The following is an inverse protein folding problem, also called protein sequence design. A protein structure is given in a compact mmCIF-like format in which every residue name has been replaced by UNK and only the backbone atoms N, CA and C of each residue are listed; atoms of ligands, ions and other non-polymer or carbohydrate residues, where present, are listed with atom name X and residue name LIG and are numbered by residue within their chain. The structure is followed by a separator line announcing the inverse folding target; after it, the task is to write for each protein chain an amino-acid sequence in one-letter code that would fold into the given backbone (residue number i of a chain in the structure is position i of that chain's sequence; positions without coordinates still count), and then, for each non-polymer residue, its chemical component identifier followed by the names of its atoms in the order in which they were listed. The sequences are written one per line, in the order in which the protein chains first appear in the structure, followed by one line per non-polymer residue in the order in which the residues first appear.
data_IF_570212832316
#
_entry.id   IF_570212832316
#
_cell.length_a   1.000
_cell.length_b   1.000
_cell.length_c   1.000
_cell.angle_alpha   90.00
_cell.angle_beta   90.00
_cell.angle_gamma   90.00
#
_symmetry.space_group_name_H-M   'P 1'
#
loop_
_entity.id
_entity.type
_entity.pdbx_description
1 polymer ?
#
# COMPACT_ATOMS: atom_id res chain seq x y z
N UNK A 1 45.30 -14.98 3.56
CA UNK A 1 44.54 -13.39 3.41
C UNK A 1 43.58 -14.78 2.29
N UNK A 2 42.15 -15.04 3.52
CA UNK A 2 41.64 -15.74 2.79
C UNK A 2 40.56 -14.91 2.38
N UNK A 3 39.87 -15.28 0.44
CA UNK A 3 39.52 -14.89 -0.46
C UNK A 3 37.69 -14.62 0.45
N UNK A 4 36.99 -13.69 0.53
CA UNK A 4 35.71 -13.46 1.15
C UNK A 4 35.01 -13.63 -0.30
N UNK A 5 33.73 -14.31 -0.25
CA UNK A 5 32.73 -14.93 -0.43
C UNK A 5 32.05 -14.08 -2.07
N UNK A 6 32.38 -13.98 -2.90
CA UNK A 6 31.73 -13.23 -3.94
C UNK A 6 30.28 -13.42 -4.21
N UNK A 7 29.27 -12.65 -2.87
CA UNK A 7 27.69 -12.79 -2.51
C UNK A 7 27.33 -11.46 -3.53
N UNK A 8 27.80 -11.23 -4.67
CA UNK A 8 26.85 -9.67 -5.22
C UNK A 8 25.95 -10.04 -6.07
N UNK A 9 25.34 -10.44 -6.10
CA UNK A 9 23.82 -10.65 -7.47
C UNK A 9 24.03 -9.50 -7.57
N UNK A 10 23.93 -8.82 -9.21
CA UNK A 10 23.78 -7.52 -9.47
C UNK A 10 21.85 -7.10 -8.93
N UNK A 11 22.20 -5.79 -8.34
CA UNK A 11 20.58 -5.15 -8.53
C UNK A 11 19.54 -5.43 -8.89
N UNK A 12 18.19 -6.12 -8.72
CA UNK A 12 17.56 -5.91 -9.69
C UNK A 12 16.64 -4.46 -10.75
N UNK A 13 16.67 -5.06 -11.67
CA UNK A 13 16.53 -3.63 -12.59
C UNK A 13 14.54 -3.26 -12.89
N UNK A 14 13.89 -2.39 -12.82
CA UNK A 14 12.59 -2.69 -12.96
C UNK A 14 12.64 -0.80 -14.11
N UNK A 15 11.63 -1.23 -15.19
CA UNK A 15 11.12 -0.83 -15.92
C UNK A 15 9.45 0.25 -15.67
N UNK A 16 9.68 1.08 -16.33
CA UNK A 16 8.65 2.20 -15.58
C UNK A 16 7.45 1.78 -17.12
N UNK A 17 6.45 1.78 -17.01
CA UNK A 17 5.41 1.85 -18.16
C UNK A 17 4.42 3.42 -17.74
N UNK A 18 5.11 4.42 -19.27
CA UNK A 18 4.20 5.51 -19.28
C UNK A 18 3.65 5.70 -20.44
N UNK A 19 2.04 6.63 -20.39
CA UNK A 19 1.90 7.00 -21.29
C UNK A 19 0.64 7.91 -20.89
N UNK A 20 0.37 8.45 -20.01
CA UNK A 20 -0.55 9.26 -19.45
C UNK A 20 -1.79 8.15 -19.10
N UNK A 21 -3.33 8.44 -19.42
CA UNK A 21 -4.13 7.70 -19.65
C UNK A 21 -4.87 7.13 -21.31
N UNK A 22 -3.56 7.53 -22.02
CA UNK A 22 -3.65 7.30 -23.67
C UNK A 22 -3.59 5.62 -23.83
N UNK A 23 -4.47 5.11 -24.08
CA UNK A 23 -4.37 3.58 -23.96
C UNK A 23 -2.94 2.94 -25.41
N UNK A 24 -2.76 3.46 -26.67
CA UNK A 24 -1.57 3.18 -27.42
C UNK A 24 -0.40 3.65 -26.98
N UNK A 25 -0.60 4.65 -25.75
CA UNK A 25 1.18 5.42 -26.08
C UNK A 25 1.70 4.19 -24.56
N UNK A 26 0.17 3.51 -23.71
CA UNK A 26 1.18 2.89 -23.00
C UNK A 26 0.98 1.20 -23.11
N UNK A 27 0.66 0.77 -24.74
CA UNK A 27 0.74 -0.48 -24.54
C UNK A 27 2.42 -0.20 -25.89
N UNK A 28 2.70 0.78 -26.58
CA UNK A 28 3.48 1.19 -26.88
C UNK A 28 4.77 1.00 -25.82
N UNK A 29 4.73 1.38 -25.34
CA UNK A 29 5.93 1.74 -24.58
C UNK A 29 6.05 0.21 -23.42
N UNK A 30 4.92 -0.26 -23.09
CA UNK A 30 5.09 -1.77 -22.55
C UNK A 30 5.64 -2.79 -23.82
N UNK A 31 5.55 -2.68 -24.80
CA UNK A 31 6.29 -3.53 -25.70
C UNK A 31 7.64 -3.32 -26.00
N UNK A 32 8.26 -1.67 -25.84
CA UNK A 32 9.48 -1.46 -25.90
C UNK A 32 9.92 -2.31 -25.15
N UNK A 33 9.63 -1.81 -23.68
CA UNK A 33 10.53 -2.04 -22.37
C UNK A 33 9.99 -3.68 -22.40
N UNK A 34 9.28 -4.18 -22.86
CA UNK A 34 9.26 -5.59 -22.25
C UNK A 34 10.35 -6.32 -23.98
N UNK A 35 10.45 -5.98 -24.60
CA UNK A 35 11.99 -6.24 -25.70
C UNK A 35 13.07 -6.11 -25.20
N UNK A 36 13.07 -4.99 -24.64
CA UNK A 36 14.82 -4.98 -23.56
C UNK A 36 14.89 -5.77 -22.62
N UNK A 37 13.93 -6.77 -21.66
CA UNK A 37 14.22 -7.64 -20.84
C UNK A 37 14.78 -6.64 -19.71
N UNK A 38 13.47 -6.45 -18.75
CA UNK A 38 14.23 -5.96 -17.23
C UNK A 38 13.23 -7.22 -16.01
N UNK A 39 14.18 -7.05 -14.82
CA UNK A 39 13.58 -7.91 -13.83
C UNK A 39 12.22 -7.49 -13.16
N UNK A 40 11.76 -6.29 -13.26
CA UNK A 40 10.20 -6.06 -13.18
C UNK A 40 9.60 -5.02 -14.26
N UNK A 41 8.55 -4.67 -13.98
CA UNK A 41 7.90 -4.11 -14.85
C UNK A 41 6.83 -2.90 -13.96
N UNK A 42 7.26 -1.77 -13.42
CA UNK A 42 6.50 -0.50 -12.91
C UNK A 42 5.56 -0.04 -13.59
N UNK A 43 4.30 0.32 -12.98
CA UNK A 43 3.57 1.44 -13.71
C UNK A 43 3.60 2.46 -13.25
N UNK A 44 3.55 3.86 -13.77
CA UNK A 44 3.86 5.00 -13.23
C UNK A 44 3.42 5.65 -13.87
N UNK A 45 3.15 7.48 -13.84
CA UNK A 45 2.20 8.20 -14.06
C UNK A 45 0.38 8.32 -13.75
N UNK A 46 0.24 7.10 -12.92
CA UNK A 46 -1.13 7.25 -11.95
C UNK A 46 -0.85 7.78 -10.53
N UNK A 47 -1.80 7.77 -10.48
CA UNK A 47 -2.35 8.39 -8.51
C UNK A 47 -2.08 10.29 -8.79
N UNK A 48 -2.26 10.56 -9.77
CA UNK A 48 -1.75 11.97 -10.03
C UNK A 48 -2.80 12.87 -10.60
N UNK A 49 -3.92 12.41 -10.03
CA UNK A 49 -5.50 13.24 -10.21
C UNK A 49 -6.58 12.76 -10.94
N UNK A 50 -6.12 11.97 -11.70
CA UNK A 50 -7.21 10.90 -12.11
C UNK A 50 -8.28 10.27 -11.46
N UNK A 51 -9.83 9.38 -12.30
CA UNK A 51 -10.57 9.12 -11.19
C UNK A 51 -10.21 7.43 -11.17
N UNK A 52 -10.23 6.37 -10.40
CA UNK A 52 -10.11 5.53 -10.22
C UNK A 52 -10.50 4.44 -11.61
N UNK A 53 -11.75 5.17 -11.79
CA UNK A 53 -12.22 3.86 -13.45
C UNK A 53 -11.03 4.43 -14.49
N UNK A 54 -10.78 5.81 -14.36
CA UNK A 54 -9.07 5.57 -15.45
C UNK A 54 -8.19 5.34 -14.89
N UNK A 55 -7.37 4.82 -13.57
CA UNK A 55 -6.56 4.35 -12.75
C UNK A 55 -7.11 2.74 -13.38
N UNK A 56 -8.16 2.20 -13.22
CA UNK A 56 -8.48 0.86 -13.80
C UNK A 56 -8.18 0.49 -15.32
N UNK A 57 -8.90 1.71 -15.72
CA UNK A 57 -8.45 1.23 -17.65
C UNK A 57 -7.60 0.91 -17.71
N UNK A 58 -6.29 1.50 -17.24
CA UNK A 58 -4.99 1.74 -17.66
C UNK A 58 -4.70 0.50 -17.32
N UNK A 59 -4.35 -0.11 -15.98
CA UNK A 59 -4.19 -1.47 -15.75
C UNK A 59 -5.02 -3.08 -16.97
N UNK A 60 -6.42 -2.36 -16.90
CA UNK A 60 -6.97 -3.10 -18.07
C UNK A 60 -6.34 -3.72 -19.18
N UNK A 61 -5.60 -2.45 -19.02
CA UNK A 61 -4.59 -2.51 -20.49
C UNK A 61 -3.32 -2.83 -20.64
N UNK A 62 -2.81 -2.55 -19.08
CA UNK A 62 -0.87 -3.14 -19.44
C UNK A 62 -0.77 -4.26 -18.79
N UNK A 63 -1.51 -4.32 -17.87
CA UNK A 63 -1.32 -5.72 -16.75
C UNK A 63 -1.30 -7.04 -18.04
N UNK A 64 -2.07 -7.31 -18.68
CA UNK A 64 -1.61 -8.29 -19.71
C UNK A 64 -1.02 -8.36 -20.54
N UNK A 65 -0.39 -7.51 -20.87
CA UNK A 65 0.67 -7.29 -21.68
C UNK A 65 1.90 -7.57 -21.18
N UNK A 66 2.00 -7.18 -19.83
CA UNK A 66 3.53 -7.54 -18.91
C UNK A 66 3.83 -8.87 -18.46
N UNK A 67 4.93 -9.38 -18.36
CA UNK A 67 5.14 -10.53 -18.62
C UNK A 67 4.64 -11.35 -17.00
N UNK A 68 3.85 -12.86 -17.18
CA UNK A 68 3.66 -13.46 -15.67
C UNK A 68 4.35 -13.57 -14.86
N UNK A 69 5.91 -13.92 -15.55
CA UNK A 69 6.79 -14.61 -14.70
C UNK A 69 7.50 -13.11 -14.03
N UNK A 70 7.26 -12.46 -14.15
CA UNK A 70 7.78 -10.91 -13.68
C UNK A 70 7.12 -10.01 -13.01
N UNK A 71 7.70 -9.59 -11.54
CA UNK A 71 6.56 -8.38 -10.23
C UNK A 71 5.95 -7.36 -11.26
N UNK A 72 5.15 -7.22 -11.09
CA UNK A 72 4.31 -6.04 -11.58
C UNK A 72 3.99 -4.98 -10.39
N UNK A 73 4.27 -3.94 -10.40
CA UNK A 73 4.97 -2.48 -9.12
C UNK A 73 4.11 -1.34 -9.59
N UNK A 74 2.83 -1.32 -8.81
CA UNK A 74 1.93 0.16 -9.22
C UNK A 74 2.05 1.17 -8.25
N UNK A 75 2.85 2.48 -9.15
CA UNK A 75 3.51 3.33 -8.20
C UNK A 75 2.32 4.44 -7.63
N UNK A 76 2.60 4.61 -5.81
CA UNK A 76 1.80 5.78 -5.56
C UNK A 76 0.69 5.42 -4.82
N UNK A 77 0.06 3.93 -5.06
CA UNK A 77 -1.44 3.84 -4.92
C UNK A 77 -1.55 3.12 -3.66
N UNK A 78 -2.52 3.55 -2.43
CA UNK A 78 -2.42 3.13 -0.47
C UNK A 78 -3.87 3.17 -0.26
N UNK A 79 -5.28 3.00 -0.87
CA UNK A 79 -6.19 3.00 -0.67
C UNK A 79 -6.61 1.25 -0.46
N UNK A 80 -6.80 0.88 0.88
CA UNK A 80 -6.83 -0.42 0.92
C UNK A 80 -8.05 -0.90 -0.22
N UNK A 81 -8.99 -0.21 -0.32
CA UNK A 81 -10.12 -1.00 -0.98
C UNK A 81 -9.21 -1.28 -2.66
N UNK A 82 -8.83 -0.12 -3.16
CA UNK A 82 -8.03 -0.14 -4.30
C UNK A 82 -7.03 -0.75 -4.45
N UNK A 83 -6.27 -1.39 -3.28
CA UNK A 83 -4.87 -2.50 -3.52
C UNK A 83 -5.86 -3.52 -3.75
N UNK A 84 -7.03 -3.93 -3.07
CA UNK A 84 -7.93 -5.10 -3.68
C UNK A 84 -7.80 -5.15 -5.01
N UNK A 85 -8.59 -3.98 -5.64
CA UNK A 85 -8.95 -4.05 -7.22
C UNK A 85 -7.88 -4.31 -7.81
N UNK A 86 -6.32 -3.39 -7.56
CA UNK A 86 -4.82 -3.69 -8.41
C UNK A 86 -4.79 -4.84 -7.92
N UNK A 87 -4.75 -5.86 -6.90
CA UNK A 87 -4.29 -7.13 -7.18
C UNK A 87 -5.12 -8.10 -7.89
N UNK A 88 -6.50 -7.99 -7.90
CA UNK A 88 -7.00 -8.79 -8.83
C UNK A 88 -6.81 -8.38 -10.31
N UNK A 89 -6.54 -7.16 -10.56
CA UNK A 89 -6.31 -7.06 -12.20
C UNK A 89 -4.43 -7.20 -12.34
N UNK A 90 -3.87 -7.84 -11.24
CA UNK A 90 -2.28 -8.29 -11.54
C UNK A 90 -1.19 -7.75 -11.00
N UNK A 91 -1.65 -6.97 -10.14
CA UNK A 91 -0.56 -5.85 -9.64
C UNK A 91 0.27 -6.71 -7.70
N UNK A 92 1.30 -6.65 -8.14
CA UNK A 92 2.04 -7.87 -6.98
C UNK A 92 2.90 -6.61 -5.76
N UNK A 93 3.62 -5.35 -6.38
CA UNK A 93 3.67 -4.54 -5.43
C UNK A 93 2.98 -2.81 -5.50
N UNK A 94 3.29 -2.90 -4.74
CA UNK A 94 2.37 -1.21 -4.23
C UNK A 94 3.35 -0.28 -3.02
N UNK A 95 3.42 0.81 -3.68
CA UNK A 95 3.53 1.84 -2.50
C UNK A 95 2.89 2.96 -2.10
N UNK A 96 2.51 4.01 -0.95
CA UNK A 96 2.30 4.88 -0.54
C UNK A 96 2.44 5.34 0.64
N UNK A 97 2.39 6.95 0.74
CA UNK A 97 2.89 7.18 1.49
C UNK A 97 1.57 7.86 2.74
N UNK A 98 0.24 7.63 1.97
CA UNK A 98 -1.10 7.83 2.51
C UNK A 98 -1.26 7.29 4.13
N UNK A 99 -1.05 5.90 4.12
CA UNK A 99 -1.37 5.64 5.68
C UNK A 99 -0.65 6.18 7.13
N UNK A 100 0.49 6.73 6.38
CA UNK A 100 1.57 7.33 7.60
C UNK A 100 0.63 8.73 7.42
N UNK A 101 1.00 9.60 6.30
CA UNK A 101 -0.20 10.66 5.96
C UNK A 101 -1.18 11.17 6.95
N UNK A 102 -2.15 10.17 7.05
CA UNK A 102 -3.77 10.67 7.15
C UNK A 102 -2.85 10.55 9.17
N UNK A 103 -2.51 9.08 9.16
CA UNK A 103 -1.87 8.90 10.82
C UNK A 103 -1.69 10.28 11.50
N UNK A 104 -0.64 10.72 10.94
CA UNK A 104 -0.33 12.03 11.66
C UNK A 104 -1.04 13.03 11.29
N UNK A 105 -1.92 13.19 10.90
CA UNK A 105 -3.61 13.66 10.96
C UNK A 105 -4.64 13.34 12.01
N UNK A 106 -4.35 12.46 12.15
CA UNK A 106 -5.20 11.71 12.76
C UNK A 106 -6.62 10.98 12.28
N UNK A 107 -5.86 10.21 11.82
CA UNK A 107 -7.20 9.26 10.66
C UNK A 107 -6.37 7.71 11.50
N UNK A 108 -7.09 7.29 12.17
CA UNK A 108 -6.66 5.94 12.29
C UNK A 108 -7.52 4.76 11.75
N UNK A 109 -6.94 3.37 11.21
CA UNK A 109 -7.63 2.76 10.51
C UNK A 109 -7.79 1.88 11.61
N UNK A 110 -9.21 1.00 11.32
CA UNK A 110 -9.15 -0.21 12.32
C UNK A 110 -8.95 -1.68 11.69
N UNK A 111 -8.83 -2.55 12.39
CA UNK A 111 -8.94 -3.98 11.76
C UNK A 111 -9.80 -4.10 11.36
N UNK A 112 -11.64 -3.69 11.44
CA UNK A 112 -12.62 -3.96 10.67
C UNK A 112 -12.74 -3.55 9.47
N UNK A 113 -11.69 -2.58 8.88
CA UNK A 113 -11.98 -2.14 7.68
C UNK A 113 -12.49 -0.64 8.11
N UNK A 114 -12.80 -0.20 9.23
CA UNK A 114 -13.75 1.03 9.29
C UNK A 114 -12.16 1.98 9.53
N UNK A 115 -12.89 3.39 9.90
CA UNK A 115 -11.69 3.96 10.44
C UNK A 115 -12.30 5.42 11.29
N UNK A 116 -11.15 5.96 11.90
CA UNK A 116 -12.02 7.03 13.28
C UNK A 116 -10.41 8.23 13.22
N UNK A 117 -11.51 9.45 13.31
CA UNK A 117 -10.67 10.60 13.60
C UNK A 117 -10.30 10.99 14.96
N UNK A 118 -9.63 10.59 15.41
CA UNK A 118 -9.03 10.63 16.73
C UNK A 118 -9.52 12.04 17.73
N UNK A 119 -8.79 13.23 17.07
CA UNK A 119 -8.99 14.43 17.05
C UNK A 119 -10.38 15.13 17.75
N UNK A 120 -11.32 14.01 17.41
CA UNK A 120 -12.68 14.09 18.09
C UNK A 120 -13.04 14.56 19.24
N UNK A 121 -14.07 14.88 19.91
CA UNK A 121 -13.92 15.09 21.21
C UNK A 121 -14.71 14.01 21.85
N UNK A 122 -15.42 13.32 20.73
CA UNK A 122 -15.87 11.93 21.70
C UNK A 122 -15.35 11.17 22.25
N UNK A 123 -14.12 11.04 21.71
CA UNK A 123 -12.90 10.19 22.37
C UNK A 123 -12.39 10.42 23.65
N UNK A 124 -12.00 11.83 23.74
CA UNK A 124 -11.99 11.98 25.03
C UNK A 124 -11.56 11.36 26.29
N UNK A 125 -12.60 10.99 26.25
CA UNK A 125 -13.08 10.13 27.60
C UNK A 125 -13.21 8.78 27.38
N UNK A 126 -13.25 8.23 26.24
CA UNK A 126 -12.73 7.17 25.65
C UNK A 126 -12.09 6.11 26.20
N UNK A 127 -12.54 5.21 26.68
CA UNK A 127 -11.19 4.52 27.69
C UNK A 127 -11.44 2.83 27.28
N UNK A 128 -12.33 2.77 25.77
CA UNK A 128 -11.65 1.73 25.10
C UNK A 128 -10.59 1.77 24.22
N UNK A 129 -10.15 0.46 24.35
CA UNK A 129 -8.36 0.34 23.15
C UNK A 129 -9.08 0.60 22.24
N UNK A 130 -7.67 1.51 21.70
CA UNK A 130 -7.71 1.78 20.34
C UNK A 130 -8.49 0.53 19.13
N UNK A 131 -7.97 -0.30 18.92
CA UNK A 131 -8.59 -1.58 18.08
C UNK A 131 -7.72 -2.52 18.51
N UNK A 132 -8.52 -3.20 19.40
CA UNK A 132 -8.71 -4.73 19.98
C UNK A 132 -7.69 -6.25 19.19
N UNK A 133 -8.31 -5.53 18.31
CA UNK A 133 -8.39 -7.26 16.97
C UNK A 133 -6.75 -6.36 16.05
N UNK A 134 -6.04 -5.43 16.23
CA UNK A 134 -5.10 -4.86 15.56
C UNK A 134 -3.85 -5.84 15.54
N UNK A 135 -2.93 -5.47 14.30
CA UNK A 135 -1.86 -6.31 13.92
C UNK A 135 -0.77 -5.34 14.82
N UNK A 136 -0.84 -4.26 15.59
CA UNK A 136 -0.43 -3.61 16.07
C UNK A 136 -0.62 -3.85 17.78
N UNK A 137 0.78 -4.32 18.76
CA UNK A 137 0.21 -4.25 20.34
C UNK A 137 0.17 -3.23 20.63
N UNK A 138 0.95 -1.89 20.26
CA UNK A 138 0.13 -0.47 20.53
C UNK A 138 -1.08 -0.08 20.57
N UNK A 139 -2.21 -0.52 19.42
CA UNK A 139 -3.69 -0.58 19.52
C UNK A 139 -4.29 -1.56 20.35
N UNK A 140 -3.58 -2.66 20.60
CA UNK A 140 -4.24 -3.70 21.87
C UNK A 140 -4.34 -2.81 23.07
N UNK A 141 -2.78 -1.77 23.37
CA UNK A 141 -2.66 -1.86 24.69
C UNK A 141 -3.17 -0.55 25.09
N UNK A 142 -2.93 0.45 24.29
CA UNK A 142 -3.54 1.91 24.56
C UNK A 142 -4.95 2.14 23.77
N UNK A 143 -5.57 3.45 25.41
CA UNK A 143 -6.78 3.76 24.86
C UNK A 143 -6.97 4.74 23.98
N UNK A 144 -8.36 4.85 23.58
CA UNK A 144 -8.75 6.53 22.47
C UNK A 144 -8.60 7.37 23.52
N UNK A 145 -8.68 7.71 24.82
CA UNK A 145 -9.12 8.64 25.22
C UNK A 145 -7.10 9.34 25.27
N UNK A 146 -5.88 7.99 25.43
CA UNK A 146 -4.82 8.41 25.25
C UNK A 146 -4.61 8.39 24.77
N UNK A 147 -4.72 8.30 23.18
CA UNK A 147 -3.96 8.63 22.15
C UNK A 147 -4.82 9.91 21.64
N UNK A 148 -5.98 10.34 21.93
CA UNK A 148 -6.31 11.43 21.86
C UNK A 148 -5.69 12.49 22.62
N UNK A 149 -5.71 12.35 23.93
CA UNK A 149 -4.72 13.31 24.72
C UNK A 149 -3.44 13.36 24.25
N UNK A 150 -2.36 12.72 23.65
CA UNK A 150 -1.22 12.91 23.04
C UNK A 150 -1.60 13.64 21.56
N UNK A 151 -2.49 13.52 20.77
CA UNK A 151 -2.65 14.47 19.30
C UNK A 151 -3.03 15.77 19.90
N UNK A 152 -4.28 15.91 20.90
CA UNK A 152 -4.05 17.17 21.73
C UNK A 152 -2.95 18.28 22.50
N UNK A 153 -2.34 17.07 22.94
CA UNK A 153 -1.10 17.66 23.11
C UNK A 153 0.11 17.75 21.89
N UNK A 154 -0.02 17.48 21.21
CA UNK A 154 1.14 17.52 19.78
C UNK A 154 2.03 16.63 20.46
N UNK A 155 1.70 15.72 21.34
CA UNK A 155 3.19 14.54 21.61
C UNK A 155 3.36 13.95 20.51
N UNK A 156 4.86 13.69 19.99
CA UNK A 156 4.98 12.38 18.76
C UNK A 156 4.72 11.13 18.55
N UNK A 157 4.52 11.07 19.88
CA UNK A 157 4.47 9.65 20.71
C UNK A 157 3.06 8.69 20.22
N UNK A 158 1.79 9.92 19.83
CA UNK A 158 0.71 9.95 19.09
C UNK A 158 0.14 9.47 17.78
N UNK A 159 1.50 10.15 17.08
CA UNK A 159 1.70 9.89 15.36
C UNK A 159 2.38 8.59 15.89
N UNK A 160 3.49 8.49 16.34
CA UNK A 160 3.99 6.77 16.21
C UNK A 160 2.88 5.76 16.35
N UNK A 161 2.40 5.89 17.24
CA UNK A 161 1.32 5.13 17.70
C UNK A 161 0.12 4.91 16.24
N UNK A 162 -0.16 5.92 15.75
CA UNK A 162 -1.23 6.17 14.69
C UNK A 162 -0.37 5.32 13.64
N UNK A 163 0.56 6.00 13.37
CA UNK A 163 1.58 5.35 12.03
C UNK A 163 1.64 3.82 12.27
N UNK A 164 2.31 3.19 13.04
CA UNK A 164 2.34 1.68 13.98
C UNK A 164 1.18 1.18 13.13
N UNK A 165 -0.36 1.71 13.70
CA UNK A 165 -1.49 1.09 13.64
C UNK A 165 -1.83 1.07 11.98
N UNK A 166 -1.62 2.17 11.33
CA UNK A 166 -2.06 2.74 9.48
C UNK A 166 -1.19 1.37 9.16
N UNK A 167 -0.16 1.52 9.30
CA UNK A 167 0.52 0.59 8.33
C UNK A 167 0.79 -0.93 8.71
N UNK A 168 0.41 -1.36 10.12
CA UNK A 168 0.33 -2.48 10.51
C UNK A 168 -1.25 -2.95 9.78
N UNK A 169 -2.43 -2.54 9.95
CA UNK A 169 -3.89 -2.77 8.91
C UNK A 169 -3.33 -2.78 7.80
N UNK A 170 -2.50 -1.84 7.08
CA UNK A 170 -2.35 -1.95 5.79
C UNK A 170 -1.69 -3.36 5.29
N UNK A 171 -0.92 -3.19 6.03
CA UNK A 171 0.45 -4.97 5.76
C UNK A 171 -0.65 -5.77 6.24
N UNK A 172 -1.14 -5.83 6.70
CA UNK A 172 -2.27 -7.01 7.29
C UNK A 172 -3.02 -6.94 6.34
N UNK A 173 -3.76 -6.55 5.78
CA UNK A 173 -4.81 -6.52 4.26
C UNK A 173 -3.97 -7.04 3.36
N UNK A 174 -2.90 -6.89 2.85
CA UNK A 174 -2.32 -7.25 2.04
C UNK A 174 -1.97 -8.87 2.36
N UNK A 175 -1.45 -9.25 3.59
CA UNK A 175 -1.13 -10.37 3.55
C UNK A 175 -2.27 -11.48 3.71
N UNK A 176 -3.64 -10.81 4.22
CA UNK A 176 -4.86 -11.78 3.84
C UNK A 176 -5.33 -11.97 2.40
N UNK A 177 -5.08 -10.64 1.28
CA UNK A 177 -5.09 -10.77 -0.01
C UNK A 177 -3.91 -12.18 -0.65
N UNK A 178 -3.17 -11.94 0.06
CA UNK A 178 -2.35 -13.18 0.16
C UNK A 178 -2.28 -14.70 0.03
N UNK A 179 -3.24 -14.45 0.85
CA UNK A 179 -3.46 -16.07 1.96
C UNK A 179 -5.21 -16.36 0.97
N UNK A 180 -5.35 -15.38 0.81
CA UNK A 180 -7.09 -15.52 -0.16
C UNK A 180 -6.48 -16.35 -1.69
N UNK A 181 -5.92 -15.52 -2.27
CA UNK A 181 -5.50 -16.39 -3.52
C UNK A 181 -4.34 -17.59 -3.21
N UNK A 182 -3.72 -17.85 -2.13
CA UNK A 182 -3.57 -19.05 -2.23
C UNK A 182 -4.28 -20.45 -1.57
N UNK A 183 -5.60 -20.15 -1.47
CA UNK A 183 -6.11 -21.28 -1.26
C UNK A 183 -7.10 -21.76 -2.45
N UNK A 184 -6.85 -22.97 -2.08
CA UNK A 184 -7.37 -23.76 -3.57
C UNK A 184 -9.08 -23.63 -3.40
N UNK A 185 -9.22 -23.30 -4.92
CA UNK A 185 -10.67 -22.55 -5.22
C UNK A 185 -11.59 -24.22 -4.73
N UNK A 186 -12.16 -23.88 -3.63
CA UNK A 186 -13.32 -24.88 -3.14
C UNK A 186 -14.47 -25.40 -4.16
#
# INVERSE_FOLDING_TARGET
ITSAPSDTSAPSLFAIVQGGLERDLREHCAEELIAMGFDGYAIGGLAVGESEAEMYSVLDCVCPLLPEDKPRYLMGVGVIDQLRTCVAKGIDMFDCVLPMRVARHGTIFLSDGSQLRINNAKYKEDHSLIDPDSPSTLSRTHKKSYLHHLFKANERLGETIACAQNIGVTLKAMQDMRTMLQKPLS
#
